data_IF_603938917741
#
_entry.id   IF_603938917741
#
_cell.length_a   1.000
_cell.length_b   1.000
_cell.length_c   1.000
_cell.angle_alpha   90.00
_cell.angle_beta   90.00
_cell.angle_gamma   90.00
#
_symmetry.space_group_name_H-M   'P 1'
#
loop_
_entity.id
_entity.type
_entity.pdbx_description
1 polymer ?
#
# COMPACT_ATOMS: atom_id res chain seq x y z
N UNK A 1 12.90 -53.27 69.26
CA UNK A 1 12.65 -52.93 67.72
C UNK A 1 11.97 -51.91 67.42
N UNK A 2 12.25 -50.55 66.97
CA UNK A 2 12.11 -49.77 66.30
C UNK A 2 11.86 -49.38 64.89
N UNK A 3 10.71 -49.33 64.32
CA UNK A 3 10.38 -49.41 62.81
C UNK A 3 10.38 -47.56 62.53
N UNK A 4 11.32 -47.43 61.66
CA UNK A 4 11.46 -46.27 60.92
C UNK A 4 10.63 -45.98 60.28
N UNK A 5 9.81 -45.16 59.70
CA UNK A 5 8.72 -45.33 58.73
C UNK A 5 9.57 -43.42 57.77
N UNK A 6 10.00 -44.25 56.72
CA UNK A 6 11.03 -42.91 55.48
C UNK A 6 9.83 -42.11 54.89
N UNK A 7 9.31 -40.77 54.94
CA UNK A 7 8.42 -40.37 54.52
C UNK A 7 9.03 -39.83 53.00
N UNK A 8 8.48 -40.41 52.13
CA UNK A 8 9.35 -39.82 50.57
C UNK A 8 8.38 -38.75 50.57
N UNK A 9 8.61 -37.50 50.50
CA UNK A 9 7.91 -36.22 49.78
C UNK A 9 8.02 -36.22 48.30
N UNK A 10 7.09 -36.54 47.84
CA UNK A 10 6.96 -36.65 46.31
C UNK A 10 6.52 -34.78 46.04
N UNK A 11 7.63 -33.77 45.67
CA UNK A 11 7.42 -32.52 44.98
C UNK A 11 6.79 -32.77 43.12
N UNK A 12 5.49 -32.91 43.36
CA UNK A 12 4.82 -32.51 42.04
C UNK A 12 5.20 -31.22 41.45
N UNK A 13 5.84 -31.00 40.64
CA UNK A 13 5.97 -30.12 39.78
C UNK A 13 4.76 -29.84 38.86
N UNK A 14 4.12 -29.07 39.53
CA UNK A 14 2.75 -27.99 38.45
C UNK A 14 3.67 -27.16 37.48
N UNK A 15 3.39 -28.21 36.68
CA UNK A 15 4.08 -27.67 34.98
C UNK A 15 2.51 -26.65 34.57
N UNK A 16 2.38 -25.47 35.28
CA UNK A 16 1.35 -24.47 34.78
C UNK A 16 1.65 -24.77 33.51
N UNK A 17 0.83 -24.97 32.33
CA UNK A 17 0.40 -25.40 31.13
C UNK A 17 -0.43 -24.16 30.87
N UNK A 18 -0.27 -23.00 30.68
CA UNK A 18 -0.43 -21.54 30.21
C UNK A 18 -0.73 -22.29 28.71
N UNK A 19 -1.68 -22.66 28.73
CA UNK A 19 -2.07 -22.89 27.29
C UNK A 19 -2.44 -21.94 26.52
N UNK A 20 -2.39 -21.33 25.87
CA UNK A 20 -2.63 -20.29 24.74
C UNK A 20 -4.23 -20.33 24.39
N UNK A 21 -4.98 -20.04 25.24
CA UNK A 21 -6.29 -19.46 25.47
C UNK A 21 -7.01 -18.28 24.72
N UNK A 22 -6.07 -17.42 24.70
CA UNK A 22 -5.82 -15.81 25.00
C UNK A 22 -5.63 -15.00 23.91
N UNK A 23 -6.43 -15.73 22.84
CA UNK A 23 -6.47 -14.85 21.78
C UNK A 23 -7.88 -14.44 21.06
N UNK A 24 -9.03 -15.24 21.97
CA UNK A 24 -10.50 -14.93 21.62
C UNK A 24 -10.65 -13.59 22.65
N UNK A 25 -11.18 -12.60 22.00
CA UNK A 25 -11.21 -11.18 22.33
C UNK A 25 -10.33 -10.31 23.18
N UNK A 26 -9.05 -10.67 22.62
CA UNK A 26 -7.67 -10.21 22.81
C UNK A 26 -7.71 -8.81 22.18
N UNK A 27 -7.24 -7.60 22.48
CA UNK A 27 -7.14 -5.90 21.60
C UNK A 27 -5.99 -5.76 21.62
N UNK A 28 -5.77 -5.96 19.85
CA UNK A 28 -4.24 -5.63 19.19
C UNK A 28 -4.21 -4.51 18.87
N UNK A 29 -3.41 -3.82 19.41
CA UNK A 29 -3.20 -2.06 19.32
C UNK A 29 -2.56 -2.37 18.07
N UNK A 30 -3.00 -1.52 16.62
CA UNK A 30 -2.05 -1.08 15.64
C UNK A 30 -2.02 0.60 15.39
N UNK A 31 -0.98 0.98 15.40
CA UNK A 31 -0.62 2.04 14.87
C UNK A 31 -0.41 2.48 13.52
N UNK A 32 -1.22 3.60 13.37
CA UNK A 32 -1.47 4.03 11.64
C UNK A 32 -0.56 5.29 12.07
N UNK A 33 0.52 5.60 10.96
CA UNK A 33 0.97 6.54 10.80
C UNK A 33 1.46 7.17 9.70
N UNK A 34 0.35 8.68 8.93
CA UNK A 34 0.03 8.83 7.84
C UNK A 34 -0.28 10.14 8.16
N UNK A 35 -0.31 11.02 7.06
CA UNK A 35 -0.70 12.55 7.02
C UNK A 35 -1.88 12.92 7.20
N UNK A 36 -2.04 13.26 8.20
CA UNK A 36 -3.41 14.50 8.69
C UNK A 36 -3.58 15.62 8.78
N UNK A 37 -2.24 16.15 8.00
CA UNK A 37 -2.35 17.67 8.02
C UNK A 37 -1.16 18.12 6.41
N UNK A 38 -1.48 19.24 5.76
CA UNK A 38 -0.59 19.53 5.09
C UNK A 38 -1.69 18.81 3.99
N UNK A 39 -0.49 19.43 2.66
CA UNK A 39 -1.59 19.35 1.64
C UNK A 39 -2.06 17.64 1.03
N UNK A 40 -1.10 17.11 1.74
CA UNK A 40 -1.98 15.32 1.66
C UNK A 40 -2.92 14.79 2.76
N UNK A 41 -3.41 16.14 3.18
CA UNK A 41 -4.54 15.09 4.63
C UNK A 41 -5.57 15.26 4.17
N UNK A 42 -6.50 15.34 3.26
CA UNK A 42 -7.23 14.51 2.69
C UNK A 42 -7.15 13.08 2.50
N UNK A 43 -5.64 12.74 1.73
CA UNK A 43 -6.02 11.22 1.33
C UNK A 43 -5.60 10.94 2.70
N UNK A 44 -4.54 11.06 3.92
CA UNK A 44 -4.47 10.33 4.97
C UNK A 44 -5.80 10.34 5.91
N UNK A 45 -6.34 11.75 5.76
CA UNK A 45 -7.98 10.99 6.44
C UNK A 45 -8.72 10.05 6.24
N UNK A 46 -9.27 9.68 4.65
CA UNK A 46 -9.80 9.37 3.81
C UNK A 46 -9.10 7.53 4.57
N UNK A 47 -7.87 7.37 4.30
CA UNK A 47 -6.90 6.34 4.78
C UNK A 47 -7.56 6.14 6.26
N UNK A 48 -7.33 7.16 6.69
CA UNK A 48 -7.67 6.52 8.38
C UNK A 48 -9.08 5.74 9.00
N UNK A 49 -10.26 6.73 8.16
CA UNK A 49 -11.55 6.69 7.80
C UNK A 49 -11.85 5.23 7.49
N UNK A 50 -11.24 5.18 6.17
CA UNK A 50 -10.77 3.30 6.15
C UNK A 50 -10.89 2.40 6.98
N UNK A 51 -9.28 2.51 7.26
CA UNK A 51 -8.67 1.78 8.45
C UNK A 51 -10.00 1.31 9.61
N UNK A 52 -10.40 2.69 9.88
CA UNK A 52 -11.14 2.96 11.15
C UNK A 52 -12.36 1.67 10.78
N UNK A 53 -13.18 2.38 9.71
CA UNK A 53 -14.53 1.45 9.36
C UNK A 53 -13.91 -0.19 9.20
N UNK A 54 -12.92 -0.30 8.26
CA UNK A 54 -12.26 -1.82 8.48
C UNK A 54 -11.80 -2.69 9.26
N UNK A 55 -11.32 -2.07 10.44
CA UNK A 55 -11.64 -2.69 11.76
C UNK A 55 -12.69 -2.76 12.43
N UNK A 56 -13.13 -1.79 12.48
CA UNK A 56 -14.57 -2.07 12.89
C UNK A 56 -15.44 -3.40 12.23
N UNK A 57 -15.21 -3.79 11.11
CA UNK A 57 -15.91 -4.43 10.24
C UNK A 57 -15.55 -5.86 10.57
N UNK A 58 -13.97 -6.34 10.59
CA UNK A 58 -13.32 -7.25 10.91
C UNK A 58 -13.61 -7.70 13.10
N UNK A 59 -13.83 -6.59 13.67
CA UNK A 59 -13.97 -6.99 14.89
C UNK A 59 -15.60 -7.73 15.27
N UNK A 60 -16.46 -7.23 14.25
CA UNK A 60 -17.25 -8.05 14.21
C UNK A 60 -17.08 -9.57 14.09
N UNK A 61 -16.27 -9.80 12.65
CA UNK A 61 -16.09 -11.70 12.71
C UNK A 61 -14.64 -11.60 11.86
N UNK A 62 -13.53 -12.35 12.89
CA UNK A 62 -12.13 -12.14 12.06
C UNK A 62 -11.50 -13.71 12.06
N UNK A 63 -10.91 -14.33 11.51
CA UNK A 63 -10.33 -15.84 12.00
C UNK A 63 -9.77 -15.92 12.87
N UNK A 64 -9.07 -14.57 13.47
CA UNK A 64 -8.58 -14.71 15.09
C UNK A 64 -9.24 -15.03 16.33
N UNK A 65 -9.89 -14.29 15.83
CA UNK A 65 -10.71 -13.93 17.30
C UNK A 65 -10.72 -12.19 18.23
N UNK A 66 -9.82 -11.92 17.72
CA UNK A 66 -8.59 -10.67 18.32
C UNK A 66 -9.71 -9.50 17.77
N UNK A 67 -9.60 -8.18 18.12
CA UNK A 67 -10.20 -6.66 18.07
C UNK A 67 -9.23 -5.80 17.70
N UNK A 68 -9.44 -5.23 16.74
CA UNK A 68 -8.24 -4.54 16.14
C UNK A 68 -8.40 -3.18 16.64
N UNK A 69 -7.76 -2.05 17.63
CA UNK A 69 -7.38 -1.06 17.97
C UNK A 69 -6.61 -0.02 17.02
N UNK A 70 -7.67 1.34 16.34
CA UNK A 70 -6.64 1.71 15.64
C UNK A 70 -6.27 3.10 16.38
N UNK A 71 -4.87 2.88 16.40
CA UNK A 71 -4.08 4.43 16.94
C UNK A 71 -3.56 5.32 15.99
N UNK A 72 -4.12 6.67 15.74
CA UNK A 72 -3.83 7.58 14.75
C UNK A 72 -2.95 8.48 14.77
N UNK A 73 -1.99 8.47 14.19
CA UNK A 73 -0.64 9.59 14.41
C UNK A 73 -0.40 10.43 13.42
N UNK A 74 0.15 11.68 13.19
CA UNK A 74 -0.22 12.47 12.26
C UNK A 74 1.62 12.37 12.18
N UNK A 75 2.19 12.15 11.07
CA UNK A 75 3.10 11.97 10.48
C UNK A 75 3.65 12.79 10.17
N UNK A 76 3.00 13.58 9.39
CA UNK A 76 3.13 14.93 8.36
C UNK A 76 3.82 15.10 7.50
N UNK A 77 3.77 13.67 6.87
CA UNK A 77 4.55 12.79 5.72
C UNK A 77 6.15 13.15 5.81
N UNK A 78 6.55 13.17 6.97
CA UNK A 78 8.43 13.29 7.71
C UNK A 78 8.69 12.49 7.91
N UNK A 79 10.05 12.15 7.68
CA UNK A 79 10.45 10.69 7.77
C UNK A 79 10.90 11.29 9.83
N UNK A 80 11.19 12.04 10.38
CA UNK A 80 11.34 12.92 11.79
C UNK A 80 10.49 12.83 12.22
N UNK A 81 9.21 12.97 11.98
CA UNK A 81 7.72 13.20 12.64
C UNK A 81 7.12 11.76 12.71
N UNK A 82 7.39 10.83 11.74
CA UNK A 82 7.21 9.38 11.77
C UNK A 82 8.15 8.79 13.24
N UNK A 83 9.17 9.31 13.04
CA UNK A 83 10.33 8.34 14.02
C UNK A 83 9.56 8.78 15.57
N UNK A 84 8.71 10.05 15.75
CA UNK A 84 8.37 10.84 17.42
C UNK A 84 7.01 10.11 17.11
N UNK A 85 6.43 9.57 16.40
CA UNK A 85 4.83 9.56 16.49
C UNK A 85 5.47 7.76 16.26
N UNK A 86 6.42 6.86 15.62
CA UNK A 86 6.59 5.74 16.10
C UNK A 86 7.21 5.35 17.64
N UNK A 87 7.68 6.09 17.99
CA UNK A 87 7.63 6.46 19.90
C UNK A 87 6.32 6.23 20.45
N UNK A 88 5.70 7.94 19.95
CA UNK A 88 4.52 7.40 21.04
C UNK A 88 3.42 6.12 20.53
N UNK A 89 3.51 5.84 19.84
CA UNK A 89 2.71 4.36 19.54
C UNK A 89 3.16 3.07 20.33
N UNK A 90 4.71 3.14 20.40
CA UNK A 90 5.52 2.42 21.65
C UNK A 90 4.53 2.86 22.66
N UNK A 91 4.29 3.99 23.05
CA UNK A 91 4.41 3.98 24.27
C UNK A 91 3.32 3.93 25.00
N UNK A 92 1.96 4.07 23.72
CA UNK A 92 0.96 3.49 23.71
C UNK A 92 0.78 2.22 23.73
N UNK A 93 1.69 1.10 23.69
CA UNK A 93 1.61 -0.21 23.50
C UNK A 93 1.09 -0.85 22.42
N UNK A 94 1.14 -0.09 21.10
CA UNK A 94 0.83 -0.61 19.72
C UNK A 94 2.42 -1.57 19.65
N UNK A 95 2.15 -2.44 19.06
CA UNK A 95 3.47 -3.65 18.60
C UNK A 95 3.37 -3.64 16.62
N UNK A 96 1.89 -3.89 16.33
CA UNK A 96 1.54 -3.27 15.01
C UNK A 96 1.70 -1.92 14.23
N UNK A 97 2.45 -1.50 13.20
CA UNK A 97 2.76 -0.22 12.49
C UNK A 97 2.00 -0.55 11.46
N UNK A 98 1.49 0.50 10.60
CA UNK A 98 0.36 0.70 9.56
C UNK A 98 0.99 1.74 9.44
N UNK A 99 1.53 1.90 7.82
CA UNK A 99 2.13 3.19 7.07
C UNK A 99 1.93 2.57 5.38
N UNK A 100 1.49 4.11 4.68
CA UNK A 100 1.67 3.86 3.20
C UNK A 100 2.10 5.25 2.47
N UNK A 101 1.68 6.47 3.40
CA UNK A 101 2.33 7.34 2.58
C UNK A 101 3.52 7.82 2.63
N UNK A 102 4.44 7.77 1.63
CA UNK A 102 6.19 8.30 1.08
C UNK A 102 7.17 7.61 1.50
N UNK A 103 7.76 7.30 0.80
CA UNK A 103 8.73 6.23 0.71
C UNK A 103 9.73 6.54 1.92
N UNK A 104 9.91 7.95 2.28
CA UNK A 104 10.64 8.72 3.22
C UNK A 104 10.25 8.26 4.51
N UNK A 105 9.15 8.58 5.17
CA UNK A 105 8.59 7.96 5.98
C UNK A 105 9.26 6.35 6.45
N UNK A 106 8.73 5.58 5.22
CA UNK A 106 8.76 4.14 5.52
C UNK A 106 9.71 3.63 5.73
N UNK A 107 11.19 4.39 5.14
CA UNK A 107 12.57 3.90 5.63
C UNK A 107 12.90 4.14 7.07
N UNK A 108 12.21 5.37 7.40
CA UNK A 108 12.55 5.92 9.05
C UNK A 108 11.80 4.94 9.68
N UNK A 109 10.50 4.11 9.55
CA UNK A 109 10.03 2.98 10.30
C UNK A 109 10.54 2.12 10.02
N UNK A 110 11.53 1.37 9.23
CA UNK A 110 12.07 0.05 9.07
C UNK A 110 13.69 0.70 9.63
N UNK A 111 13.86 1.08 9.32
CA UNK A 111 15.44 1.78 10.45
C UNK A 111 15.09 1.53 11.90
N UNK A 112 14.07 2.42 12.29
CA UNK A 112 13.79 2.61 13.44
C UNK A 112 13.16 0.79 14.13
N UNK A 113 12.84 0.18 13.69
CA UNK A 113 12.21 -1.12 14.00
C UNK A 113 13.21 -2.28 14.04
N UNK A 114 14.43 -2.25 13.20
CA UNK A 114 15.37 -2.65 13.12
C UNK A 114 16.09 -2.66 14.32
N UNK A 115 16.01 -1.28 14.65
CA UNK A 115 16.83 -0.61 15.99
C UNK A 115 16.25 -1.72 17.45
N UNK A 116 14.76 -1.26 17.45
CA UNK A 116 14.10 -1.39 18.42
C UNK A 116 14.15 -3.28 18.66
N UNK A 117 13.75 -3.94 17.36
CA UNK A 117 13.78 -5.21 17.56
C UNK A 117 15.33 -6.07 17.79
N UNK A 118 16.08 -5.79 17.49
CA UNK A 118 17.40 -5.63 17.96
C UNK A 118 18.05 -5.68 19.27
N UNK A 119 17.19 -4.64 19.91
CA UNK A 119 18.07 -4.15 21.49
C UNK A 119 16.78 -4.73 22.72
N UNK A 120 15.37 -4.98 21.80
CA UNK A 120 14.32 -5.13 22.90
C UNK A 120 13.27 -6.21 22.31
N UNK A 121 14.93 -7.72 22.65
CA UNK A 121 13.61 -8.76 22.45
C UNK A 121 12.46 -8.91 23.20
N UNK A 122 11.26 -9.36 22.83
CA UNK A 122 10.11 -9.74 23.27
C UNK A 122 9.20 -8.64 23.44
N UNK A 123 9.32 -7.69 22.82
CA UNK A 123 8.75 -6.04 22.90
C UNK A 123 8.84 -5.74 21.10
N UNK A 124 9.37 -6.78 20.48
CA UNK A 124 8.99 -6.31 18.79
C UNK A 124 7.91 -5.70 18.03
N UNK A 125 8.32 -4.72 17.43
CA UNK A 125 7.51 -4.04 16.15
C UNK A 125 7.83 -4.81 15.00
N UNK A 126 6.28 -4.83 14.58
CA UNK A 126 5.69 -5.13 12.80
C UNK A 126 5.62 -3.79 12.03
N UNK A 127 5.99 -4.16 10.76
CA UNK A 127 5.47 -2.94 9.62
C UNK A 127 4.92 -3.52 8.60
N UNK A 128 3.42 -3.31 8.55
CA UNK A 128 2.50 -3.50 7.73
C UNK A 128 2.32 -1.99 6.49
N UNK A 129 3.05 -1.83 5.66
CA UNK A 129 3.60 -1.32 4.34
C UNK A 129 2.57 -1.53 3.57
N UNK A 130 1.29 -0.55 3.67
CA UNK A 130 -0.08 -0.87 2.55
C UNK A 130 -0.21 0.05 0.99
N UNK A 131 1.35 0.43 0.86
CA UNK A 131 1.20 1.83 -0.17
C UNK A 131 2.84 2.81 -0.11
N UNK A 132 3.35 2.10 0.25
CA UNK A 132 5.11 2.95 -0.04
C UNK A 132 5.68 1.86 -0.50
N UNK A 133 5.97 2.26 -2.19
CA UNK A 133 6.41 1.40 -3.16
C UNK A 133 7.50 1.91 -3.77
N UNK A 134 8.39 2.52 -2.76
CA UNK A 134 9.93 2.63 -3.19
C UNK A 134 10.31 0.90 -3.39
N UNK A 135 11.02 0.52 -4.33
CA UNK A 135 11.32 -0.59 -4.86
C UNK A 135 12.61 -1.02 -4.14
N UNK A 136 13.10 -0.48 -3.51
CA UNK A 136 14.30 -0.51 -2.70
C UNK A 136 13.83 -0.96 -1.24
N UNK A 137 12.51 -0.55 -0.40
CA UNK A 137 11.85 -1.07 0.73
C UNK A 137 12.06 -2.84 0.44
N UNK A 138 12.15 -3.55 -0.12
CA UNK A 138 11.90 -4.99 -0.31
C UNK A 138 13.21 -5.27 -1.45
N UNK A 139 14.28 -4.40 -1.52
CA UNK A 139 15.20 -4.96 -2.38
C UNK A 139 16.56 -4.89 -1.31
N UNK A 140 17.19 -3.39 -1.82
CA UNK A 140 18.87 -3.28 -0.41
C UNK A 140 18.34 -2.55 0.75
N UNK A 141 17.03 -2.43 0.83
CA UNK A 141 16.41 -1.70 2.72
C UNK A 141 15.47 -2.56 3.14
N UNK A 142 15.52 -4.20 2.83
CA UNK A 142 14.86 -4.92 3.21
C UNK A 142 15.05 -5.00 4.42
N UNK A 143 13.96 -5.27 4.94
CA UNK A 143 13.95 -6.34 6.56
C UNK A 143 12.86 -7.06 6.62
N UNK A 144 13.34 -8.46 7.73
CA UNK A 144 12.25 -8.99 8.31
C UNK A 144 11.08 -8.51 8.70
N UNK A 145 11.59 -7.65 9.55
CA UNK A 145 10.18 -6.54 9.98
C UNK A 145 9.15 -6.00 9.07
N UNK A 146 9.73 -6.12 8.09
CA UNK A 146 8.47 -5.24 7.27
C UNK A 146 7.90 -5.96 5.95
N UNK A 147 6.70 -5.60 5.82
CA UNK A 147 5.69 -6.79 5.22
C UNK A 147 4.99 -5.61 4.20
N UNK A 148 5.06 -5.35 2.80
CA UNK A 148 4.91 -4.52 1.69
C UNK A 148 3.57 -5.65 0.74
N UNK A 149 2.08 -4.37 1.23
CA UNK A 149 0.97 -5.48 0.48
C UNK A 149 0.57 -4.83 -0.69
N UNK A 150 1.35 -3.79 -1.10
CA UNK A 150 0.57 -3.07 -3.09
C UNK A 150 2.10 -3.34 -3.58
N UNK A 151 1.78 -3.72 -5.00
CA UNK A 151 2.92 -3.64 -6.21
C UNK A 151 3.70 -2.46 -5.75
N UNK A 152 5.32 -2.68 -5.90
CA UNK A 152 6.07 -1.67 -6.18
C UNK A 152 6.25 -0.94 -7.40
N UNK A 153 7.08 0.30 -7.14
CA UNK A 153 7.35 1.12 -8.83
C UNK A 153 7.43 0.14 -9.80
N UNK A 154 8.49 -0.99 -9.29
CA UNK A 154 9.21 -1.41 -10.99
C UNK A 154 7.97 -2.64 -11.29
N UNK A 155 7.28 -3.29 -10.18
CA UNK A 155 6.06 -4.37 -10.52
C UNK A 155 4.72 -3.57 -11.64
N UNK A 156 4.94 -2.46 -11.18
CA UNK A 156 3.49 -1.77 -11.30
C UNK A 156 4.19 -1.00 -12.81
N UNK A 157 5.63 -0.40 -12.97
CA UNK A 157 5.88 0.23 -14.36
C UNK A 157 6.18 -1.32 -15.73
N UNK A 158 6.66 -1.99 -14.82
CA UNK A 158 6.33 -3.77 -15.84
C UNK A 158 4.75 -3.67 -16.22
N UNK A 159 3.76 -4.02 -15.75
CA UNK A 159 2.83 -4.04 -16.26
C UNK A 159 2.31 -3.01 -16.97
N UNK A 160 2.72 -1.73 -16.34
CA UNK A 160 2.27 -0.29 -17.60
C UNK A 160 2.94 -0.81 -18.61
N UNK A 161 4.20 -0.44 -18.68
CA UNK A 161 5.06 -0.79 -20.10
C UNK A 161 4.50 -1.90 -20.90
N UNK A 162 4.47 -3.18 -20.08
CA UNK A 162 3.70 -4.44 -21.27
C UNK A 162 2.14 -4.18 -21.84
N UNK A 163 1.57 -2.92 -21.18
CA UNK A 163 0.21 -2.50 -21.62
C UNK A 163 0.41 -1.71 -22.89
N UNK A 164 1.19 -0.51 -22.95
CA UNK A 164 1.73 0.16 -23.61
C UNK A 164 2.39 0.03 -24.74
N UNK A 165 2.85 -1.29 -24.49
CA UNK A 165 3.48 -2.05 -25.92
C UNK A 165 3.03 -2.63 -26.73
N UNK A 166 1.37 -2.49 -26.59
CA UNK A 166 0.14 -2.98 -27.59
C UNK A 166 -0.40 -1.53 -28.14
N UNK A 167 0.04 0.07 -27.39
CA UNK A 167 -0.75 0.90 -27.82
C UNK A 167 -0.01 1.70 -29.11
N UNK A 168 0.09 1.94 -30.28
CA UNK A 168 0.49 2.23 -31.26
C UNK A 168 0.42 3.65 -31.26
N UNK A 169 -0.55 3.76 -31.24
CA UNK A 169 -0.86 5.75 -30.69
C UNK A 169 0.05 6.76 -30.02
N UNK A 170 0.66 5.74 -29.18
CA UNK A 170 2.23 6.26 -27.73
C UNK A 170 3.24 6.22 -28.67
N UNK A 171 3.68 8.04 -28.92
CA UNK A 171 5.07 8.09 -29.34
C UNK A 171 6.07 8.88 -28.91
N UNK A 172 5.46 10.16 -28.09
CA UNK A 172 6.66 11.37 -27.40
C UNK A 172 5.92 10.81 -25.94
N UNK A 173 6.25 10.28 -25.18
CA UNK A 173 6.35 10.14 -23.74
C UNK A 173 7.31 11.58 -22.84
N UNK A 174 6.59 12.31 -22.29
CA UNK A 174 6.74 13.09 -21.13
C UNK A 174 6.39 12.41 -19.73
N UNK A 175 7.98 12.16 -19.03
CA UNK A 175 7.74 11.64 -17.66
C UNK A 175 7.61 12.91 -16.70
N UNK A 176 6.86 12.89 -15.50
CA UNK A 176 6.71 13.83 -14.63
C UNK A 176 5.91 13.05 -13.41
N UNK A 177 7.04 13.61 -12.24
CA UNK A 177 7.23 12.90 -10.97
C UNK A 177 7.25 13.69 -10.18
N UNK A 178 6.39 13.27 -8.93
CA UNK A 178 7.26 14.06 -7.29
C UNK A 178 8.72 13.50 -7.12
N UNK A 179 9.35 14.54 -6.28
CA UNK A 179 10.83 14.85 -5.99
C UNK A 179 11.09 14.03 -4.79
N UNK A 180 11.03 12.23 -5.00
CA UNK A 180 11.34 11.61 -3.93
C UNK A 180 11.35 10.10 -3.97
N UNK A 181 11.92 8.99 -3.65
CA UNK A 181 12.48 7.92 -3.79
C UNK A 181 11.36 7.42 -5.09
N UNK A 182 10.28 7.85 -4.98
CA UNK A 182 8.98 6.67 -5.56
C UNK A 182 9.20 7.53 -7.37
N UNK A 183 8.75 8.73 -6.97
CA UNK A 183 9.34 9.51 -8.45
C UNK A 183 10.32 9.27 -9.48
N UNK A 184 11.32 9.01 -8.67
CA UNK A 184 12.87 9.53 -9.07
C UNK A 184 12.74 7.63 -9.98
N UNK A 185 12.05 6.62 -8.89
CA UNK A 185 11.94 5.59 -9.73
C UNK A 185 11.29 5.20 -10.73
N UNK A 186 10.07 5.96 -10.86
CA UNK A 186 9.14 6.27 -12.04
C UNK A 186 10.06 6.20 -13.23
N UNK A 187 10.36 7.32 -13.28
CA UNK A 187 11.31 8.13 -14.63
C UNK A 187 12.15 7.02 -14.69
N UNK A 188 13.01 6.45 -13.65
CA UNK A 188 14.23 4.84 -14.18
C UNK A 188 13.62 4.06 -14.63
N UNK A 189 12.56 3.07 -14.35
CA UNK A 189 12.03 2.17 -14.99
C UNK A 189 10.81 2.65 -15.85
N UNK A 190 10.40 4.04 -16.45
CA UNK A 190 9.95 3.94 -17.67
C UNK A 190 10.76 4.20 -18.36
N UNK A 191 11.93 4.92 -18.18
CA UNK A 191 12.58 4.73 -19.51
C UNK A 191 13.70 3.35 -19.62
N UNK A 192 13.95 3.17 -18.41
CA UNK A 192 14.74 1.06 -19.46
C UNK A 192 13.67 0.71 -19.58
N UNK A 193 11.87 0.32 -19.24
CA UNK A 193 11.06 -0.48 -19.49
C UNK A 193 10.45 -0.57 -21.20
N UNK A 194 10.53 1.01 -21.64
CA UNK A 194 10.39 1.61 -22.80
C UNK A 194 10.95 1.31 -23.56
N UNK A 195 12.96 1.12 -23.35
CA UNK A 195 13.84 1.26 -23.99
C UNK A 195 13.82 -0.26 -24.94
N UNK A 196 13.68 -1.14 -23.97
CA UNK A 196 13.13 -2.40 -24.09
C UNK A 196 12.06 -2.79 -24.97
N UNK A 197 10.82 -2.27 -24.62
CA UNK A 197 9.39 -3.01 -25.10
C UNK A 197 9.17 -1.70 -26.26
N UNK A 198 9.31 -0.48 -26.37
CA UNK A 198 8.78 0.50 -27.52
C UNK A 198 9.94 1.31 -27.61
N UNK A 199 11.32 1.07 -28.27
CA UNK A 199 12.50 1.68 -28.73
C UNK A 199 12.13 2.39 -29.91
N UNK A 200 10.97 2.68 -30.42
CA UNK A 200 10.10 3.83 -31.49
C UNK A 200 9.78 4.73 -30.45
N UNK A 201 9.43 5.23 -29.13
CA UNK A 201 9.07 5.68 -28.39
C UNK A 201 10.16 6.52 -27.64
N UNK A 202 9.76 8.29 -28.16
CA UNK A 202 10.37 8.90 -27.88
C UNK A 202 10.35 9.71 -26.53
N UNK A 203 11.13 9.51 -25.31
CA UNK A 203 11.27 10.51 -24.19
C UNK A 203 11.22 12.12 -24.44
N UNK A 204 10.40 12.61 -24.64
CA UNK A 204 10.51 14.29 -24.66
C UNK A 204 10.68 15.13 -23.98
N UNK A 205 11.03 14.64 -22.37
CA UNK A 205 11.13 15.02 -21.12
C UNK A 205 10.92 14.50 -19.77
N UNK A 206 11.14 14.86 -19.08
CA UNK A 206 11.65 14.05 -17.76
C UNK A 206 11.85 15.24 -16.29
N UNK A 207 10.90 15.97 -15.98
CA UNK A 207 10.96 16.46 -14.51
C UNK A 207 10.26 15.79 -13.65
N UNK A 208 10.79 16.27 -12.29
CA UNK A 208 10.69 16.14 -10.80
C UNK A 208 10.01 17.63 -10.07
N UNK A 209 8.94 17.70 -9.68
CA UNK A 209 8.40 19.14 -8.78
C UNK A 209 8.56 18.50 -7.03
N UNK A 210 8.36 19.28 -6.54
CA UNK A 210 8.31 19.09 -5.25
C UNK A 210 7.26 18.61 -4.63
N UNK A 211 7.09 17.11 -3.47
CA UNK A 211 6.05 16.47 -3.55
C UNK A 211 5.34 17.25 -2.30
N UNK A 212 3.97 17.15 -2.34
CA UNK A 212 3.05 17.89 -2.10
C UNK A 212 3.77 19.37 -1.55
N UNK A 213 3.81 20.30 -2.35
CA UNK A 213 4.13 21.50 -2.48
C UNK A 213 3.77 22.56 -3.47
N UNK A 214 3.39 21.77 -4.17
CA UNK A 214 3.05 22.30 -5.33
C UNK A 214 1.51 22.84 -5.90
N UNK A 215 1.26 24.29 -5.92
CA UNK A 215 -0.43 24.42 -6.09
C UNK A 215 -0.81 24.87 -7.30
N UNK A 216 0.41 25.20 -8.25
CA UNK A 216 -0.06 25.42 -9.25
C UNK A 216 0.89 24.91 -10.44
N UNK A 217 0.20 23.99 -11.25
CA UNK A 217 0.43 22.97 -12.20
C UNK A 217 0.90 23.62 -13.52
N UNK A 218 0.57 24.52 -14.00
CA UNK A 218 -0.05 25.37 -15.10
C UNK A 218 2.00 25.55 -16.26
N UNK A 219 3.16 26.18 -15.11
CA UNK A 219 4.08 25.61 -15.57
C UNK A 219 4.66 24.70 -16.54
N UNK A 220 4.24 23.25 -15.22
CA UNK A 220 4.86 22.40 -15.93
C UNK A 220 3.82 21.76 -17.40
N UNK A 221 1.96 21.81 -17.39
CA UNK A 221 1.73 22.04 -18.47
C UNK A 221 2.39 22.40 -19.67
N UNK A 222 2.68 23.69 -19.26
CA UNK A 222 3.08 24.81 -20.62
C UNK A 222 4.51 23.33 -21.00
N UNK A 223 5.52 23.04 -20.56
CA UNK A 223 6.30 22.90 -20.67
C UNK A 223 6.15 21.40 -21.96
N UNK A 224 4.85 20.53 -20.98
CA UNK A 224 4.36 18.99 -21.67
C UNK A 224 3.72 19.61 -22.75
N UNK A 225 3.18 20.52 -23.13
CA UNK A 225 2.73 21.26 -24.49
C UNK A 225 3.49 21.50 -25.50
N UNK A 226 4.62 22.16 -24.71
CA UNK A 226 5.58 22.61 -25.67
C UNK A 226 7.04 21.23 -26.45
N UNK A 227 6.68 20.52 -25.81
CA UNK A 227 7.52 19.24 -25.90
C UNK A 227 7.02 18.38 -27.23
N UNK A 228 5.79 18.36 -27.74
CA UNK A 228 4.69 17.67 -28.20
C UNK A 228 4.56 16.23 -27.95
N UNK A 229 4.88 16.07 -26.70
CA UNK A 229 3.90 14.73 -25.88
C UNK A 229 2.61 14.48 -26.25
N UNK A 230 2.37 13.41 -26.43
CA UNK A 230 1.00 12.56 -26.62
C UNK A 230 0.82 11.83 -25.30
N UNK A 231 1.64 11.55 -24.56
CA UNK A 231 1.38 10.83 -23.27
C UNK A 231 2.31 11.35 -22.23
N UNK A 232 1.71 11.20 -21.10
CA UNK A 232 2.36 11.93 -19.76
C UNK A 232 2.52 10.29 -19.21
N UNK A 233 3.99 9.68 -18.32
CA UNK A 233 3.81 8.70 -17.57
C UNK A 233 3.88 9.84 -16.38
N UNK A 234 3.08 9.13 -15.25
CA UNK A 234 3.38 9.94 -13.65
C UNK A 234 2.95 9.23 -12.73
N UNK A 235 3.87 9.06 -11.56
CA UNK A 235 3.79 8.28 -10.02
C UNK A 235 3.47 9.06 -9.43
N UNK A 236 2.63 10.55 -9.35
CA UNK A 236 1.83 11.06 -8.80
C UNK A 236 0.67 10.71 -7.96
N UNK A 237 0.55 11.01 -6.54
CA UNK A 237 -0.74 10.70 -5.72
C UNK A 237 -1.18 11.89 -5.40
N UNK A 238 -2.32 11.90 -4.58
CA UNK A 238 -3.14 12.78 -3.88
C UNK A 238 -3.63 14.15 -4.83
N UNK A 239 -3.02 15.27 -3.48
CA UNK A 239 -3.35 16.64 -4.61
C UNK A 239 -2.63 16.82 -5.42
N UNK A 240 -1.48 16.31 -5.51
CA UNK A 240 -0.65 16.65 -7.01
C UNK A 240 -0.98 16.04 -8.16
N UNK A 241 -1.33 14.84 -8.47
CA UNK A 241 -2.09 14.50 -9.32
C UNK A 241 -3.42 14.96 -9.61
N UNK A 242 -4.45 15.26 -8.83
CA UNK A 242 -5.61 16.53 -8.47
C UNK A 242 -5.20 17.68 -9.62
N UNK A 243 -4.34 18.42 -8.84
CA UNK A 243 -3.98 19.48 -9.24
C UNK A 243 -3.45 19.63 -10.99
N UNK A 244 -2.60 18.82 -10.99
CA UNK A 244 -1.71 18.26 -12.61
C UNK A 244 -3.00 18.00 -13.29
N UNK A 245 -3.93 16.90 -13.27
CA UNK A 245 -5.34 16.66 -14.17
C UNK A 245 -6.26 17.76 -14.47
N UNK A 246 -6.02 18.53 -13.34
CA UNK A 246 -6.98 19.64 -13.44
C UNK A 246 -6.41 20.59 -14.19
N UNK A 247 -5.15 20.83 -14.24
CA UNK A 247 -4.28 22.02 -15.13
C UNK A 247 -4.26 21.65 -16.18
N UNK A 248 -4.13 20.51 -16.76
CA UNK A 248 -4.26 20.02 -17.99
C UNK A 248 -5.70 19.76 -18.86
N UNK A 249 -7.08 19.88 -17.92
CA UNK A 249 -7.59 20.01 -18.16
C UNK A 249 -8.23 21.39 -18.44
N UNK A 250 -8.09 22.04 -17.63
CA UNK A 250 -7.98 23.55 -17.87
C UNK A 250 -7.33 24.04 -18.98
N UNK A 251 -6.08 23.99 -19.27
CA UNK A 251 -5.47 23.96 -20.64
C UNK A 251 -5.54 23.73 -21.72
N UNK A 252 -7.12 22.56 -22.11
CA UNK A 252 -7.34 21.88 -23.13
C UNK A 252 -6.32 20.69 -23.44
N UNK A 253 -5.36 20.73 -22.63
CA UNK A 253 -3.96 19.74 -23.15
C UNK A 253 -4.64 18.13 -23.43
N UNK A 254 -4.55 17.81 -24.24
CA UNK A 254 -4.91 16.47 -25.50
C UNK A 254 -3.65 15.17 -25.11
N UNK A 255 -3.80 14.68 -24.10
CA UNK A 255 -2.52 13.92 -23.87
C UNK A 255 -2.92 12.50 -23.29
N UNK A 256 -2.36 11.46 -22.85
CA UNK A 256 -3.29 10.51 -22.11
C UNK A 256 -2.28 10.54 -20.94
N UNK A 257 -3.03 10.37 -19.83
CA UNK A 257 -1.80 9.88 -18.76
C UNK A 257 -2.01 8.51 -18.23
N UNK A 258 -0.50 8.15 -18.53
CA UNK A 258 -0.57 6.85 -17.05
C UNK A 258 -0.18 7.08 -16.16
N UNK A 259 -1.22 6.18 -15.13
CA UNK A 259 -0.81 6.78 -13.62
C UNK A 259 -0.55 5.34 -12.68
N UNK A 260 -0.27 6.20 -11.21
CA UNK A 260 -0.63 5.00 -10.41
C UNK A 260 -1.40 5.07 -9.41
N UNK A 261 -1.92 6.08 -9.53
CA UNK A 261 -3.31 6.27 -8.31
C UNK A 261 -3.95 7.69 -8.46
N UNK A 262 -4.58 7.33 -9.39
CA UNK A 262 -5.74 8.10 -10.05
C UNK A 262 -7.01 7.74 -9.59
N UNK A 263 -6.96 6.70 -8.46
CA UNK A 263 -8.06 6.51 -7.91
C UNK A 263 -8.16 7.24 -6.69
N UNK A 264 -7.05 7.99 -5.74
CA UNK A 264 -7.48 8.90 -4.56
C UNK A 264 -8.07 9.83 -4.84
N UNK A 265 -8.41 10.33 -3.45
CA UNK A 265 -9.32 11.28 -3.19
C UNK A 265 -8.79 12.37 -3.75
N UNK A 266 -10.10 13.40 -4.09
CA UNK A 266 -10.54 13.91 -5.30
C UNK A 266 -9.71 14.37 -7.03
N UNK A 267 -8.94 13.00 -7.34
CA UNK A 267 -8.70 12.73 -8.35
C UNK A 267 -9.92 12.13 -9.51
N UNK A 268 -11.07 11.26 -8.88
CA UNK A 268 -12.48 11.21 -9.46
C UNK A 268 -12.73 12.46 -10.15
N UNK A 269 -12.84 13.81 -9.05
CA UNK A 269 -13.40 15.23 -9.67
C UNK A 269 -12.55 15.99 -10.29
N UNK A 270 -11.36 15.70 -9.99
CA UNK A 270 -10.52 16.37 -11.07
C UNK A 270 -10.21 16.03 -13.06
N UNK A 271 -10.68 14.29 -12.85
CA UNK A 271 -10.82 13.99 -14.27
C UNK A 271 -12.25 14.37 -14.63
N UNK A 272 -13.13 14.25 -13.84
CA UNK A 272 -14.21 14.64 -14.67
C UNK A 272 -14.61 13.82 -15.96
N UNK A 273 -15.76 14.36 -16.29
CA UNK A 273 -15.88 14.43 -18.16
C UNK A 273 -14.69 14.87 -18.96
N UNK A 274 -13.77 15.50 -18.83
CA UNK A 274 -12.82 16.14 -19.60
C UNK A 274 -11.68 15.14 -19.83
N UNK A 275 -11.64 14.12 -18.59
CA UNK A 275 -10.06 13.07 -19.05
C UNK A 275 -10.96 11.73 -19.09
N UNK A 276 -11.77 11.53 -20.16
CA UNK A 276 -12.78 10.63 -20.44
C UNK A 276 -11.98 9.72 -21.43
N UNK A 277 -11.63 8.31 -21.14
CA UNK A 277 -10.83 8.18 -22.39
C UNK A 277 -9.53 8.07 -22.46
N UNK A 278 -8.98 9.30 -21.10
CA UNK A 278 -7.62 9.62 -21.39
C UNK A 278 -6.51 9.67 -20.20
N UNK A 279 -7.22 8.80 -19.18
CA UNK A 279 -6.72 8.52 -17.86
C UNK A 279 -6.41 7.13 -17.77
N UNK A 280 -5.84 6.56 -17.88
CA UNK A 280 -5.19 5.02 -17.27
C UNK A 280 -4.26 4.90 -16.36
N UNK A 281 -4.89 3.86 -15.27
CA UNK A 281 -3.92 3.33 -14.02
C UNK A 281 -3.38 2.16 -14.12
N UNK A 282 -3.04 1.88 -13.42
CA UNK A 282 -2.12 0.45 -13.18
C UNK A 282 -2.55 0.61 -11.59
N UNK A 283 -3.26 -0.79 -10.97
CA UNK A 283 -3.01 -1.13 -9.61
C UNK A 283 -3.87 -2.31 -9.54
N UNK A 284 -3.55 -2.54 -8.07
CA UNK A 284 -4.46 -3.89 -7.78
C UNK A 284 -5.70 -4.27 -7.60
N UNK A 285 -6.23 -2.66 -8.07
CA UNK A 285 -7.89 -3.03 -8.16
C UNK A 285 -8.55 -2.39 -8.80
N UNK A 286 -9.58 -2.21 -8.77
CA UNK A 286 -10.38 -1.29 -9.46
C UNK A 286 -12.09 -0.88 -8.77
N UNK A 287 -12.35 -0.15 -8.89
CA UNK A 287 -14.21 0.44 -7.89
C UNK A 287 -15.20 -0.90 -7.94
N UNK A 288 -15.42 -1.56 -8.91
CA UNK A 288 -16.05 -2.26 -9.53
C UNK A 288 -15.71 -3.94 -9.13
N UNK A 289 -14.73 -4.42 -8.25
CA UNK A 289 -14.19 -5.63 -7.95
C UNK A 289 -15.32 -6.70 -7.49
N UNK A 290 -16.93 -6.33 -7.09
CA UNK A 290 -17.40 -7.19 -6.30
C UNK A 290 -17.60 -7.80 -5.32
N UNK A 291 -18.13 -9.04 -4.64
CA UNK A 291 -17.80 -9.78 -3.54
C UNK A 291 -18.35 -8.93 -2.04
N UNK A 292 -17.08 -8.99 -0.98
CA UNK A 292 -17.75 -8.70 0.05
C UNK A 292 -17.18 -7.20 0.36
N UNK A 293 -15.66 -6.84 -1.21
CA UNK A 293 -15.37 -5.54 -0.82
C UNK A 293 -15.91 -4.36 -1.23
N UNK A 294 -16.77 -4.72 -2.55
CA UNK A 294 -18.20 -3.82 -3.06
C UNK A 294 -18.89 -3.56 -1.96
N UNK A 295 -19.57 -4.65 -1.50
CA UNK A 295 -20.24 -4.43 -0.48
C UNK A 295 -20.19 -3.17 0.62
N UNK A 296 -18.69 -3.82 1.30
CA UNK A 296 -18.35 -2.85 1.88
C UNK A 296 -18.09 -1.01 1.46
N UNK A 297 -17.85 -1.27 0.65
CA UNK A 297 -17.03 -0.25 -0.33
C UNK A 297 -18.94 1.21 -0.68
N UNK A 298 -20.09 0.11 -1.02
CA UNK A 298 -20.91 0.34 -0.81
C UNK A 298 -21.55 0.99 0.37
N UNK A 299 -21.47 0.52 1.93
CA UNK A 299 -21.68 0.69 3.01
C UNK A 299 -20.79 1.78 3.33
N UNK A 300 -19.73 2.17 3.05
CA UNK A 300 -18.72 3.05 3.16
C UNK A 300 -19.00 4.57 2.74
N UNK A 301 -19.56 4.22 1.55
CA UNK A 301 -19.88 5.44 0.54
C UNK A 301 -21.44 6.31 1.40
N UNK A 302 -22.69 4.98 1.95
CA UNK A 302 -23.74 5.38 2.22
C UNK A 302 -23.57 5.97 3.45
N UNK A 303 -22.27 5.81 4.93
CA UNK A 303 -22.22 5.77 5.89
C UNK A 303 -21.84 7.71 6.06
N UNK A 304 -20.35 7.55 4.93
CA UNK A 304 -19.73 8.72 5.11
C UNK A 304 -19.51 9.61 4.06
N UNK A 305 -20.92 9.67 3.40
CA UNK A 305 -20.33 9.82 1.58
C UNK A 305 -19.44 10.34 1.14
N UNK A 306 -18.59 9.27 1.51
CA UNK A 306 -16.73 9.09 0.96
C UNK A 306 -16.75 8.23 0.52
N UNK A 307 -15.59 7.76 -0.48
CA UNK A 307 -15.53 6.73 -0.95
C UNK A 307 -14.43 5.92 -0.64
N UNK A 308 -14.28 4.30 -0.59
CA UNK A 308 -13.41 3.50 -0.48
C UNK A 308 -11.81 3.49 -1.25
N UNK A 309 -10.88 4.44 -1.13
CA UNK A 309 -9.68 4.43 -2.09
C UNK A 309 -8.62 3.62 -2.01
N UNK A 310 -8.27 3.04 -0.89
CA UNK A 310 -7.10 2.49 -0.63
C UNK A 310 -7.19 0.95 0.26
N UNK A 311 -7.45 -0.05 -1.05
CA UNK A 311 -8.72 -1.06 -0.47
C UNK A 311 -7.17 -2.26 -0.18
N UNK A 312 -5.95 -1.61 -0.34
CA UNK A 312 -4.61 -2.25 0.31
C UNK A 312 -4.85 -2.14 1.90
N UNK A 313 -5.60 -1.71 2.83
CA UNK A 313 -5.90 -1.54 4.07
C UNK A 313 -7.05 -3.14 4.52
N UNK A 314 -7.81 -3.34 3.90
CA UNK A 314 -8.57 -4.67 4.22
C UNK A 314 -7.41 -5.63 4.38
N UNK A 315 -6.56 -5.97 2.67
CA UNK A 315 -5.25 -6.83 3.00
C UNK A 315 -4.89 -6.71 4.10
N UNK A 316 -4.23 -5.65 4.42
CA UNK A 316 -3.42 -5.33 6.14
C UNK A 316 -4.27 -6.33 7.01
N UNK A 317 -5.87 -6.07 6.98
CA UNK A 317 -6.42 -6.65 8.55
C UNK A 317 -6.81 -8.04 8.35
N UNK A 318 -6.91 -8.29 6.86
CA UNK A 318 -7.27 -9.88 6.58
C UNK A 318 -5.61 -10.82 6.59
N UNK A 319 -4.78 -10.48 6.53
CA UNK A 319 -3.20 -11.00 6.27
C UNK A 319 -2.71 -11.25 8.05
N UNK A 320 -3.20 -9.68 8.86
CA UNK A 320 -2.83 -10.25 10.02
C UNK A 320 -3.68 -11.11 10.94
N UNK A 321 -5.29 -10.94 10.72
CA UNK A 321 -6.40 -11.95 11.32
C UNK A 321 -5.64 -13.48 10.88
N UNK A 322 -5.33 -13.48 9.81
CA UNK A 322 -4.93 -15.03 9.07
C UNK A 322 -3.87 -15.48 10.01
N UNK A 323 -2.55 -14.65 9.97
CA UNK A 323 -1.04 -15.12 9.94
C UNK A 323 -1.75 -15.48 12.03
N UNK A 324 -2.37 -14.16 12.42
CA UNK A 324 -2.63 -14.36 14.06
C UNK A 324 -3.50 -15.88 14.27
N UNK A 325 -4.52 -16.29 13.48
CA UNK A 325 -5.45 -17.06 13.46
C UNK A 325 -4.34 -18.49 13.23
N UNK A 326 -3.24 -18.78 12.43
CA UNK A 326 -2.85 -19.80 12.16
C UNK A 326 -1.40 -19.54 13.19
N UNK A 327 -0.85 -19.11 13.53
CA UNK A 327 0.21 -18.96 14.51
C UNK A 327 -0.35 -19.18 15.62
N UNK A 328 -1.82 -18.89 16.43
CA UNK A 328 -2.64 -18.93 17.19
C UNK A 328 -1.97 -18.19 18.60
N UNK A 329 -1.51 -17.03 17.80
CA UNK A 329 -1.28 -15.88 18.95
C UNK A 329 -1.18 -14.18 18.23
N UNK A 330 -0.64 -13.79 18.96
CA UNK A 330 -0.48 -12.10 18.52
C UNK A 330 1.01 -11.52 19.15
N UNK A 331 1.61 -12.69 19.11
CA UNK A 331 3.40 -12.70 19.47
C UNK A 331 3.83 -11.71 18.18
N UNK A 332 4.55 -10.63 18.05
CA UNK A 332 5.00 -10.56 16.54
C UNK A 332 5.59 -10.57 16.50
N UNK A 333 6.80 -12.00 16.85
CA UNK A 333 7.92 -12.75 16.26
C UNK A 333 7.22 -13.80 15.25
N UNK A 334 6.17 -14.69 15.97
CA UNK A 334 5.31 -15.82 15.91
C UNK A 334 4.71 -15.58 14.70
N UNK A 335 4.00 -14.32 14.88
CA UNK A 335 3.50 -13.39 13.55
C UNK A 335 4.21 -12.94 12.56
N UNK A 336 4.94 -12.33 12.30
CA UNK A 336 6.04 -12.46 11.22
C UNK A 336 6.44 -13.48 10.40
N UNK A 337 6.69 -14.81 11.63
CA UNK A 337 7.57 -15.67 10.74
C UNK A 337 6.31 -16.66 10.26
N UNK A 338 5.00 -16.23 10.63
CA UNK A 338 3.72 -16.72 9.56
C UNK A 338 3.42 -16.00 8.44
N UNK A 339 3.40 -14.82 8.54
CA UNK A 339 3.21 -13.76 7.10
C UNK A 339 4.51 -14.65 6.37
N UNK A 340 5.19 -14.70 6.53
CA UNK A 340 6.91 -15.40 5.64
C UNK A 340 5.85 -16.19 4.77
N UNK A 341 6.18 -16.17 3.53
CA UNK A 341 5.65 -16.77 2.32
C UNK A 341 4.34 -17.51 2.68
N UNK A 342 3.43 -16.52 3.47
CA UNK A 342 2.12 -16.89 3.03
C UNK A 342 1.27 -16.63 2.21
N UNK A 343 0.37 -17.77 1.74
CA UNK A 343 -0.36 -17.70 0.59
C UNK A 343 -1.41 -17.43 1.25
N UNK A 344 -2.60 -16.29 0.68
CA UNK A 344 -4.29 -16.56 0.96
C UNK A 344 -4.82 -15.47 -0.01
N UNK A 345 -6.04 -16.42 0.02
CA UNK A 345 -7.15 -14.99 -0.93
C UNK A 345 -7.70 -13.74 -0.42
N UNK A 346 -7.54 -13.46 -0.95
CA UNK A 346 -7.97 -11.47 -0.73
C UNK A 346 -8.91 -11.04 -1.70
N UNK A 347 -9.54 -10.29 -1.65
CA UNK A 347 -10.37 -9.26 -2.59
C UNK A 347 -10.63 -9.27 -4.14
N UNK A 348 -8.75 -9.12 -4.26
CA UNK A 348 -8.51 -9.40 -5.45
C UNK A 348 -7.68 -10.51 -6.03
N UNK A 349 -8.29 -11.72 -5.41
CA UNK A 349 -7.66 -12.92 -5.70
C UNK A 349 -6.67 -13.84 -4.95
N UNK A 350 -5.73 -14.99 -5.47
CA UNK A 350 -5.07 -15.37 -4.51
C UNK A 350 -3.62 -14.56 -4.72
N UNK A 351 -3.17 -14.40 -3.18
CA UNK A 351 -1.95 -13.54 -3.24
C UNK A 351 -1.06 -14.60 -2.28
N UNK A 352 0.56 -13.72 -2.48
CA UNK A 352 1.12 -14.32 -1.63
C UNK A 352 2.55 -13.02 -1.42
N UNK A 353 2.66 -13.59 0.10
CA UNK A 353 3.63 -12.59 0.84
C UNK A 353 4.99 -13.08 0.54
N UNK A 354 6.26 -12.84 -0.45
CA UNK A 354 6.95 -13.95 -0.87
C UNK A 354 8.32 -14.03 0.45
N UNK A 355 8.82 -15.20 0.42
CA UNK A 355 9.55 -15.50 1.75
C UNK A 355 10.70 -14.71 1.23
N UNK A 356 11.24 -14.30 0.36
CA UNK A 356 12.57 -13.81 -0.07
C UNK A 356 12.80 -12.28 0.40
N UNK A 357 11.30 -11.75 0.47
CA UNK A 357 11.81 -9.59 0.20
C UNK A 357 10.66 -9.59 1.39
N UNK A 358 9.24 -10.73 1.17
CA UNK A 358 7.98 -9.91 1.80
C UNK A 358 7.34 -8.98 1.34
N UNK A 359 7.55 -9.05 -0.31
CA UNK A 359 6.58 -8.47 -1.51
C UNK A 359 5.80 -9.43 -1.30
N UNK A 360 4.22 -8.80 -1.39
CA UNK A 360 3.13 -9.10 -1.89
C UNK A 360 2.92 -9.09 -3.61
N UNK A 361 3.00 -10.37 -3.36
CA UNK A 361 2.44 -10.98 -5.13
C UNK A 361 0.78 -11.01 -5.30
N UNK A 362 0.43 -10.10 -6.36
CA UNK A 362 -0.91 -9.60 -6.67
C UNK A 362 -1.10 -9.93 -8.11
N UNK A 363 -2.35 -9.74 -8.28
CA UNK A 363 -2.68 -9.48 -10.35
C UNK A 363 -2.95 -7.82 -9.65
N UNK A 364 -2.77 -7.40 -11.14
CA UNK A 364 -2.47 -6.24 -11.60
C UNK A 364 -3.95 -5.57 -12.66
N UNK A 365 -4.09 -4.81 -12.67
CA UNK A 365 -5.23 -4.04 -13.16
C UNK A 365 -4.54 -2.72 -14.22
N UNK A 366 -4.88 -2.89 -15.53
CA UNK A 366 -4.83 -1.64 -16.00
C UNK A 366 -6.23 -1.15 -15.94
N UNK A 367 -6.66 0.28 -15.61
CA UNK A 367 -8.28 0.41 -15.78
C UNK A 367 -7.94 1.75 -16.77
N UNK A 368 -9.18 2.01 -17.21
CA UNK A 368 -9.10 3.25 -18.16
C UNK A 368 -10.16 4.45 -17.55
N UNK A 369 -10.15 5.70 -17.53
CA UNK A 369 -11.45 6.94 -16.87
C UNK A 369 -12.04 6.77 -17.89
N UNK A 370 -13.75 6.42 -17.80
CA UNK A 370 -14.69 6.00 -18.77
C UNK A 370 -16.15 6.21 -17.68
N UNK A 371 -16.87 6.69 -18.74
CA UNK A 371 -18.51 7.09 -18.38
C UNK A 371 -19.14 5.48 -17.49
N UNK A 372 -20.07 5.92 -16.56
CA UNK A 372 -20.00 4.21 -15.72
C UNK A 372 -21.18 3.97 -16.59
N UNK A 373 -21.35 2.58 -16.52
CA UNK A 373 -22.50 1.83 -17.56
C UNK A 373 -22.95 0.74 -16.17
N UNK A 374 -23.36 0.18 -17.16
CA UNK A 374 -24.24 -1.13 -15.99
C UNK A 374 -23.04 -2.33 -15.70
N UNK A 375 -22.10 -2.80 -16.65
CA UNK A 375 -21.45 -3.43 -16.15
C UNK A 375 -20.21 -2.76 -15.16
N UNK A 376 -19.81 -1.67 -15.10
CA UNK A 376 -18.96 -1.15 -14.16
C UNK A 376 -19.78 0.10 -13.32
N UNK A 377 -20.88 -0.18 -12.54
CA UNK A 377 -21.96 0.95 -11.92
C UNK A 377 -21.08 2.13 -11.16
N UNK A 378 -20.33 1.45 -10.08
CA UNK A 378 -19.59 2.22 -8.93
C UNK A 378 -19.19 3.60 -9.83
N UNK A 379 -19.58 5.11 -9.44
CA UNK A 379 -18.63 5.83 -9.21
C UNK A 379 -18.02 6.79 -8.70
N UNK A 380 -16.94 6.83 -8.02
CA UNK A 380 -16.32 7.71 -7.65
C UNK A 380 -16.37 9.03 -7.12
N UNK A 381 -16.44 9.41 -6.01
CA UNK A 381 -17.17 11.09 -5.95
C UNK A 381 -18.36 11.59 -6.77
N UNK A 382 -19.18 10.67 -7.01
CA UNK A 382 -20.06 10.68 -7.91
C UNK A 382 -20.34 11.48 -8.99
N UNK A 383 -19.22 11.40 -9.76
CA UNK A 383 -19.01 11.35 -11.04
C UNK A 383 -19.32 11.47 -12.27
N UNK A 384 -20.10 10.08 -12.00
CA UNK A 384 -21.02 9.64 -13.25
C UNK A 384 -19.61 8.87 -14.53
N UNK A 385 -18.68 9.22 -13.63
CA UNK A 385 -17.28 8.01 -14.61
C UNK A 385 -16.39 6.89 -13.60
N UNK A 386 -16.20 6.09 -13.87
CA UNK A 386 -14.98 5.36 -13.13
C UNK A 386 -13.89 4.91 -13.93
N UNK A 387 -13.14 4.14 -13.09
CA UNK A 387 -12.32 3.24 -13.83
C UNK A 387 -12.27 1.81 -13.52
N UNK A 388 -12.78 2.13 -15.26
CA UNK A 388 -12.93 0.38 -15.62
C UNK A 388 -11.90 -0.68 -16.38
N UNK A 389 -11.75 -2.05 -15.98
CA UNK A 389 -10.58 -2.57 -16.29
C UNK A 389 -11.03 -2.95 -17.71
N UNK A 390 -9.38 -2.92 -18.13
CA UNK A 390 -9.28 -2.83 -19.64
C UNK A 390 -8.26 -3.86 -19.69
N UNK A 391 -7.42 -4.74 -19.03
CA UNK A 391 -6.45 -5.42 -18.99
C UNK A 391 -6.63 -5.84 -17.52
N UNK A 392 -6.16 -7.32 -17.36
CA UNK A 392 -6.09 -8.05 -15.88
C UNK A 392 -4.44 -8.78 -16.28
N UNK A 393 -3.43 -8.62 -15.32
CA UNK A 393 -2.07 -9.31 -15.41
C UNK A 393 -2.20 -10.09 -14.27
N UNK A 394 -1.68 -11.39 -14.58
CA UNK A 394 -2.23 -12.53 -12.86
C UNK A 394 -0.63 -11.95 -12.13
N UNK A 395 -0.26 -12.58 -10.90
CA UNK A 395 0.69 -11.93 -10.22
C UNK A 395 1.78 -12.17 -10.20
N UNK A 396 1.98 -13.25 -11.48
CA UNK A 396 3.70 -13.13 -11.88
C UNK A 396 4.30 -12.42 -12.72
N UNK A 397 3.21 -12.03 -13.76
CA UNK A 397 3.49 -11.33 -14.99
C UNK A 397 4.51 -10.13 -14.80
N UNK A 398 4.15 -9.08 -13.46
CA UNK A 398 4.74 -8.41 -13.10
C UNK A 398 5.66 -8.28 -11.58
N UNK A 399 6.04 -9.47 -11.89
CA UNK A 399 6.91 -10.01 -10.71
C UNK A 399 8.59 -9.93 -10.85
N UNK A 400 8.75 -8.67 -10.34
CA UNK A 400 10.43 -8.51 -10.70
C UNK A 400 11.34 -9.30 -9.52
N UNK A 401 12.49 -9.52 -9.94
CA UNK A 401 13.88 -10.61 -9.43
C UNK A 401 13.62 -8.99 -8.21
N UNK A 402 13.95 -9.85 -6.52
CA UNK A 402 14.74 -9.47 -5.44
C UNK A 402 16.46 -9.86 -5.44
N UNK A 403 16.51 -8.76 -5.09
CA UNK A 403 18.16 -8.68 -4.17
C UNK A 403 18.44 -8.60 -2.89
N UNK A 404 16.86 -8.87 -1.84
CA UNK A 404 17.05 -8.94 -0.54
C UNK A 404 17.79 -9.84 0.30
N UNK A 405 18.74 -9.26 1.04
CA UNK A 405 19.28 -10.34 1.98
C UNK A 405 19.16 -10.01 3.39
N UNK A 406 17.83 -10.05 3.78
CA UNK A 406 17.05 -9.99 4.65
C UNK A 406 18.03 -11.13 6.24
N UNK A 407 18.49 -10.54 7.17
CA UNK A 407 18.86 -11.12 8.31
C UNK A 407 17.34 -11.33 9.20
N UNK A 408 16.89 -12.90 9.57
CA UNK A 408 15.68 -13.54 10.01
C UNK A 408 16.38 -13.45 11.35
N UNK A 409 15.37 -12.99 12.41
CA UNK A 409 15.81 -13.54 13.95
C UNK A 409 16.24 -15.15 14.07
N UNK A 410 17.10 -15.03 15.04
CA UNK A 410 17.89 -16.94 15.31
C UNK A 410 19.05 -17.28 14.13
N UNK A 411 18.85 -16.95 13.35
CA UNK A 411 20.07 -16.47 12.21
C UNK A 411 21.24 -15.97 12.89
N UNK A 412 22.02 -16.83 13.45
CA UNK A 412 23.39 -16.41 13.49
C UNK A 412 24.64 -16.56 12.11
N UNK A 413 24.76 -15.03 11.68
CA UNK A 413 25.47 -14.96 10.51
C UNK A 413 26.36 -15.67 10.54
#
# INVERSE_FOLDING_TARGET
MQFAIKSVAACAMLVSLTAAFAQKGETVKIAWLDPLSGLMAAVGTNQLKTTQFLAEEFNKKNQSGVKFEIIALDNKLSPQETTAALRSAQDQGARYIMQGNGSGPALAIIDAIEKNNARNPGKELLYMNYAAVDPDLTNSKCSYWHFRLDADTSMKMEALTTWMKDQPDIKKVYILGQNYAHGVQVSKFAKEDLKVKRPDIQIVGDDLHPLAQVRDFSPYIAKIKASGADTVITGNWGSDLALLIKASNDAGLNVKFYTYYAVTTGTPTAMGAASDGKVYQVGYAHYNMGGQMQKWADEYKKRFNDDMYTTSLYTVLLSLSEAMAKAKTTDVLKVAATLEGMRFTSYNGDVELRKADHQMQQGLYITRWEKASAKYPYSPENTGYTLAPVKFYDAYVASTPTTCQMKRPGQNG
#
